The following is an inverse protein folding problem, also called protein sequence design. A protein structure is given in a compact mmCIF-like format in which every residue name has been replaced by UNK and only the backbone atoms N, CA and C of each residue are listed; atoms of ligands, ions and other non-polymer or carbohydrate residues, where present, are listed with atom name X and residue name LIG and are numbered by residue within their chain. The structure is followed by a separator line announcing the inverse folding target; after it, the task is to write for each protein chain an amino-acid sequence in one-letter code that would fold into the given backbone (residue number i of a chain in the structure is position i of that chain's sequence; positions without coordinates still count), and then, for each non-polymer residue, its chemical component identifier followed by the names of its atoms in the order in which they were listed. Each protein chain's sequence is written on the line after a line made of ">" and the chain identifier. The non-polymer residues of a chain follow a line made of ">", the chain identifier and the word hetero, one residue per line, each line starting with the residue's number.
data_IF_658621900808
#
_entry.id   IF_658621900808
#
_cell.length_a   1.000
_cell.length_b   1.000
_cell.length_c   1.000
_cell.angle_alpha   90.00
_cell.angle_beta   90.00
_cell.angle_gamma   90.00
#
_symmetry.space_group_name_H-M   'P 1'
#
loop_
_entity.id
_entity.type
_entity.pdbx_description
1 polymer ?
#
# COMPACT_ATOMS: atom_id res chain seq x y z
N UNK A 1 -39.99 11.62 14.57
CA UNK A 1 -39.74 9.78 15.00
C UNK A 1 -38.96 9.60 13.36
N UNK A 2 -39.50 10.09 12.42
CA UNK A 2 -38.93 9.67 11.12
C UNK A 2 -37.46 10.12 11.05
N UNK A 3 -37.08 11.21 10.95
CA UNK A 3 -36.11 12.14 10.58
C UNK A 3 -35.01 11.44 11.76
N UNK A 4 -35.05 11.22 12.98
CA UNK A 4 -34.46 10.55 13.97
C UNK A 4 -33.94 9.05 13.35
N UNK A 5 -34.44 8.35 13.21
CA UNK A 5 -34.06 6.86 11.90
C UNK A 5 -33.32 7.14 10.86
N UNK A 6 -34.01 8.11 10.34
CA UNK A 6 -32.90 8.28 8.91
C UNK A 6 -31.42 8.45 9.43
N UNK A 7 -31.28 9.51 10.59
CA UNK A 7 -30.52 9.99 10.74
C UNK A 7 -29.16 9.04 11.51
N UNK A 8 -29.77 7.75 12.28
CA UNK A 8 -29.08 6.55 12.72
C UNK A 8 -28.71 6.00 11.45
N UNK A 9 -29.61 5.51 10.72
CA UNK A 9 -28.99 5.16 9.13
C UNK A 9 -27.61 5.57 8.24
N UNK A 10 -28.13 6.92 8.37
CA UNK A 10 -27.04 8.01 7.89
C UNK A 10 -25.35 7.59 8.44
N UNK A 11 -25.74 7.33 10.06
CA UNK A 11 -24.44 7.69 10.85
C UNK A 11 -24.11 6.03 10.25
N UNK A 12 -24.94 4.76 10.76
CA UNK A 12 -23.94 3.85 10.37
C UNK A 12 -23.72 3.37 9.12
N UNK A 13 -24.00 3.90 7.93
CA UNK A 13 -23.62 4.43 6.57
C UNK A 13 -21.91 4.89 6.65
N UNK A 14 -22.10 5.86 7.27
CA UNK A 14 -20.55 6.76 7.13
C UNK A 14 -19.64 6.04 8.00
N UNK A 15 -20.47 5.34 9.41
CA UNK A 15 -19.47 4.02 9.87
C UNK A 15 -18.42 3.64 9.48
N UNK A 16 -19.60 2.81 8.39
CA UNK A 16 -19.14 1.43 7.70
C UNK A 16 -18.12 1.71 6.45
N UNK A 17 -18.31 2.82 6.17
CA UNK A 17 -17.39 3.39 4.43
C UNK A 17 -15.96 3.88 5.19
N UNK A 18 -16.42 4.44 6.50
CA UNK A 18 -14.80 5.02 7.56
C UNK A 18 -13.84 4.09 7.24
N UNK A 19 -14.84 2.55 8.51
CA UNK A 19 -13.98 1.30 8.31
C UNK A 19 -13.61 0.93 7.17
N UNK A 20 -14.26 1.02 5.81
CA UNK A 20 -13.25 0.99 5.03
C UNK A 20 -12.28 1.94 4.02
N UNK A 21 -12.52 2.84 4.19
CA UNK A 21 -11.33 3.78 3.36
C UNK A 21 -10.16 3.38 4.23
N UNK A 22 -10.14 3.10 5.86
CA UNK A 22 -8.84 3.16 6.52
C UNK A 22 -8.48 1.25 6.22
N UNK A 23 -9.26 0.37 5.98
CA UNK A 23 -9.13 -0.92 5.91
C UNK A 23 -7.99 -0.16 4.42
N UNK A 24 -8.29 0.59 3.50
CA UNK A 24 -7.96 0.72 1.99
C UNK A 24 -6.35 1.10 2.02
N UNK A 25 -6.41 2.39 2.96
CA UNK A 25 -5.52 3.01 3.39
C UNK A 25 -3.99 2.47 3.99
N UNK A 26 -4.46 1.13 4.62
CA UNK A 26 -3.91 0.31 5.38
C UNK A 26 -2.89 -0.81 4.08
N UNK A 27 -3.55 -0.94 2.67
CA UNK A 27 -3.45 -1.86 2.13
C UNK A 27 -2.11 -0.98 0.44
N UNK A 28 -3.00 0.54 0.64
CA UNK A 28 -2.08 1.23 0.41
C UNK A 28 -0.79 1.10 0.60
N UNK A 29 -0.66 1.67 2.66
CA UNK A 29 0.73 1.03 2.69
C UNK A 29 1.66 -0.07 2.71
N UNK A 30 0.83 -1.10 2.04
CA UNK A 30 1.55 -2.10 2.43
C UNK A 30 2.31 -2.50 0.81
N UNK A 31 1.20 -1.99 -0.10
CA UNK A 31 1.79 -1.65 -1.98
C UNK A 31 3.03 -1.07 -2.15
N UNK A 32 2.95 0.46 -0.94
CA UNK A 32 4.00 1.28 -1.04
C UNK A 32 5.38 0.52 -0.78
N UNK A 33 5.48 0.57 0.71
CA UNK A 33 6.15 -0.36 1.34
C UNK A 33 6.69 -1.43 0.35
N UNK A 34 5.79 -2.25 -0.66
CA UNK A 34 7.08 -2.87 -1.20
C UNK A 34 7.18 -2.53 -2.67
N UNK A 35 6.82 -1.55 -2.89
CA UNK A 35 7.52 -0.83 -4.30
C UNK A 35 9.05 -0.33 -3.84
N UNK A 36 9.12 0.00 -2.28
CA UNK A 36 10.06 0.84 -1.48
C UNK A 36 10.79 -0.67 -1.27
N UNK A 37 10.84 -1.68 -1.26
CA UNK A 37 11.85 -2.85 -1.10
C UNK A 37 12.30 -3.10 -2.54
N UNK A 38 11.05 -3.10 -3.96
CA UNK A 38 11.71 -3.40 -4.95
C UNK A 38 12.68 -2.45 -5.49
N UNK A 39 12.43 -1.18 -5.15
CA UNK A 39 13.60 0.07 -5.18
C UNK A 39 14.94 -0.04 -4.57
N UNK A 40 15.25 -0.59 -3.37
CA UNK A 40 15.86 -1.08 -2.73
C UNK A 40 17.02 -1.88 -3.22
N UNK A 41 15.85 -3.42 -3.87
CA UNK A 41 16.59 -4.25 -4.42
C UNK A 41 17.60 -3.56 -6.17
N UNK A 42 16.80 -2.88 -6.92
CA UNK A 42 17.10 -2.35 -7.80
C UNK A 42 18.37 -2.00 -7.67
N UNK A 43 18.46 -0.69 -6.76
CA UNK A 43 19.60 0.10 -6.73
C UNK A 43 20.67 -0.89 -6.25
N UNK A 44 20.42 -2.41 -5.23
CA UNK A 44 21.07 -3.09 -4.94
C UNK A 44 22.22 -3.71 -6.18
N UNK A 45 21.27 -4.04 -6.74
CA UNK A 45 21.96 -4.52 -8.31
C UNK A 45 22.61 -4.06 -8.99
N UNK A 46 22.31 -2.55 -8.99
CA UNK A 46 23.34 -1.39 -9.69
C UNK A 46 24.37 -1.54 -8.81
N UNK A 47 24.26 -1.46 -7.49
CA UNK A 47 25.69 -1.48 -6.96
C UNK A 47 26.84 -2.54 -6.78
N UNK A 48 26.05 -3.63 -7.23
CA UNK A 48 26.85 -4.93 -7.52
C UNK A 48 27.57 -5.36 -9.03
N UNK A 49 26.92 -4.06 -9.60
CA UNK A 49 27.23 -4.31 -11.25
C UNK A 49 28.78 -4.63 -11.22
N UNK A 50 29.06 -5.40 -12.31
CA UNK A 50 30.56 -5.60 -13.05
C UNK A 50 31.67 -5.92 -11.53
N UNK A 51 30.77 -5.92 -10.44
CA UNK A 51 31.54 -6.75 -9.28
C UNK A 51 31.67 -8.27 -9.05
N UNK A 52 32.87 -8.80 -9.06
CA UNK A 52 32.81 -10.72 -8.53
C UNK A 52 32.76 -10.93 -7.46
N UNK A 53 33.54 -10.66 -6.51
CA UNK A 53 32.89 -10.37 -5.16
C UNK A 53 33.20 -8.85 -4.48
N UNK A 54 32.41 -8.91 -3.31
CA UNK A 54 32.35 -7.95 -2.40
C UNK A 54 32.47 -8.49 -0.93
N UNK A 55 32.99 -7.73 -0.18
CA UNK A 55 33.19 -7.93 1.46
C UNK A 55 31.72 -6.99 2.21
N UNK A 56 31.49 -7.58 2.72
CA UNK A 56 30.25 -7.26 3.37
C UNK A 56 29.97 -7.67 4.85
N UNK A 57 29.34 -6.87 5.29
CA UNK A 57 28.65 -6.87 6.91
C UNK A 57 27.35 -7.80 6.71
N UNK A 58 27.24 -9.19 7.11
CA UNK A 58 26.01 -9.86 7.63
C UNK A 58 25.23 -9.17 8.58
N UNK A 59 24.04 -8.98 8.75
CA UNK A 59 23.50 -8.50 10.49
C UNK A 59 23.22 -10.13 10.31
N UNK A 60 23.50 -10.09 11.50
CA UNK A 60 23.37 -11.54 12.28
C UNK A 60 21.98 -11.27 13.80
N UNK A 61 21.75 -10.38 13.68
CA UNK A 61 20.71 -9.76 14.93
C UNK A 61 21.30 -8.84 15.98
N UNK A 62 20.31 -8.10 16.99
CA UNK A 62 20.52 -6.82 18.01
C UNK A 62 21.61 -6.33 17.39
N UNK A 63 21.50 -5.53 16.39
CA UNK A 63 22.23 -4.64 16.12
C UNK A 63 23.89 -5.54 15.74
N UNK A 64 24.43 -6.77 15.57
CA UNK A 64 25.39 -7.45 15.57
C UNK A 64 25.49 -7.63 13.97
N UNK A 65 26.87 -7.79 13.63
CA UNK A 65 27.64 -8.15 12.04
C UNK A 65 28.20 -8.86 12.28
N UNK A 66 28.06 -9.87 11.36
CA UNK A 66 29.16 -10.79 10.67
C UNK A 66 30.47 -10.37 9.50
N UNK A 67 31.45 -10.18 9.25
CA UNK A 67 31.98 -9.73 8.18
C UNK A 67 32.18 -11.42 7.39
N UNK A 68 31.55 -10.64 6.35
CA UNK A 68 31.63 -12.21 4.72
C UNK A 68 32.22 -11.46 3.74
N UNK A 69 32.17 -12.40 2.84
CA UNK A 69 32.78 -12.20 1.16
C UNK A 69 31.17 -12.64 0.26
N UNK A 70 30.64 -11.96 -0.51
CA UNK A 70 29.21 -12.24 -1.22
C UNK A 70 30.11 -12.45 -2.31
N UNK A 71 29.97 -14.06 -3.00
CA UNK A 71 30.60 -14.49 -4.53
C UNK A 71 29.63 -14.50 -5.18
N UNK A 72 29.96 -14.25 -7.04
CA UNK A 72 28.96 -14.91 -7.82
C UNK A 72 27.70 -13.69 -7.94
N UNK A 73 28.40 -12.44 -7.56
CA UNK A 73 27.72 -11.33 -7.23
C UNK A 73 26.70 -11.07 -8.50
N UNK A 74 27.12 -11.78 -9.43
CA UNK A 74 25.80 -11.24 -11.08
C UNK A 74 24.81 -12.41 -11.35
N UNK A 75 24.96 -13.54 -9.63
CA UNK A 75 23.75 -14.60 -9.95
C UNK A 75 22.71 -14.11 -8.63
N UNK A 76 21.71 -14.10 -9.50
CA UNK A 76 20.29 -13.41 -8.44
C UNK A 76 19.73 -14.67 -8.33
N UNK A 77 18.92 -15.04 -7.04
CA UNK A 77 18.05 -16.20 -7.13
C UNK A 77 16.76 -15.12 -6.61
N UNK A 78 15.53 -15.15 -7.42
CA UNK A 78 14.50 -14.68 -7.87
C UNK A 78 13.31 -15.54 -7.46
N UNK A 79 12.56 -15.42 -6.18
CA UNK A 79 11.12 -16.06 -5.95
C UNK A 79 10.25 -15.68 -7.24
N UNK A 80 9.52 -16.57 -7.55
CA UNK A 80 8.41 -16.54 -8.94
C UNK A 80 7.02 -16.78 -8.11
N UNK A 81 7.29 -17.27 -6.66
CA UNK A 81 5.95 -17.99 -6.01
C UNK A 81 5.70 -19.24 -5.72
N UNK A 82 4.94 -19.66 -5.27
CA UNK A 82 4.45 -21.18 -4.92
C UNK A 82 5.58 -22.26 -4.31
N UNK A 83 6.49 -21.40 -3.91
CA UNK A 83 7.81 -22.46 -3.50
C UNK A 83 9.00 -22.23 -4.93
N UNK A 84 8.57 -21.74 -5.59
CA UNK A 84 9.98 -21.82 -7.21
C UNK A 84 10.64 -20.18 -6.98
N UNK A 85 11.77 -20.34 -7.41
CA UNK A 85 12.59 -19.76 -7.28
C UNK A 85 13.68 -19.83 -8.77
N UNK A 86 13.92 -18.61 -9.49
CA UNK A 86 14.60 -19.02 -10.71
C UNK A 86 16.32 -17.89 -10.46
N UNK A 87 16.70 -18.79 -10.93
CA UNK A 87 18.38 -17.73 -11.06
C UNK A 87 18.06 -17.26 -12.23
N UNK A 88 18.94 -15.90 -12.00
CA UNK A 88 19.29 -14.77 -13.22
C UNK A 88 20.24 -14.23 -13.32
N UNK A 89 20.65 -13.55 -14.49
CA UNK A 89 21.91 -12.46 -14.51
C UNK A 89 21.36 -11.18 -13.58
N UNK A 90 22.13 -10.52 -13.71
CA UNK A 90 21.58 -8.95 -12.79
C UNK A 90 20.86 -8.31 -13.55
N UNK A 91 20.63 -7.99 -15.02
CA UNK A 91 20.19 -7.43 -16.24
C UNK A 91 18.73 -8.47 -16.30
N UNK A 92 19.10 -9.94 -16.49
CA UNK A 92 17.72 -10.53 -15.99
C UNK A 92 16.50 -10.44 -15.25
N UNK A 93 17.43 -10.25 -13.54
CA UNK A 93 16.64 -10.00 -12.58
C UNK A 93 16.24 -8.46 -12.70
N UNK A 94 16.62 -7.15 -12.90
CA UNK A 94 16.08 -6.13 -13.19
C UNK A 94 15.09 -6.42 -13.62
N UNK A 95 14.92 -6.81 -15.17
CA UNK A 95 13.75 -6.56 -15.68
C UNK A 95 12.78 -7.54 -15.59
N UNK A 96 12.63 -8.58 -14.42
CA UNK A 96 11.45 -9.25 -14.01
C UNK A 96 11.42 -8.27 -12.85
N UNK A 97 12.34 -7.55 -11.54
CA UNK A 97 11.75 -6.56 -10.71
C UNK A 97 10.72 -5.39 -11.02
N UNK A 98 11.36 -5.06 -12.32
CA UNK A 98 10.38 -4.02 -13.08
C UNK A 98 9.39 -4.22 -13.19
N UNK A 99 8.93 -5.70 -13.97
CA UNK A 99 7.78 -5.53 -14.09
C UNK A 99 6.82 -5.93 -12.67
N UNK A 100 7.72 -6.67 -11.74
CA UNK A 100 6.62 -6.45 -10.48
C UNK A 100 6.34 -5.30 -9.85
N UNK A 101 7.43 -4.55 -9.98
CA UNK A 101 6.83 -2.88 -9.65
C UNK A 101 5.70 -2.27 -10.49
N UNK A 102 6.35 -2.26 -11.93
CA UNK A 102 4.68 -2.46 -12.17
C UNK A 102 3.34 -2.29 -12.09
N UNK A 103 3.50 -3.69 -12.13
CA UNK A 103 2.04 -4.49 -11.40
C UNK A 103 1.60 -4.27 -9.97
N UNK A 104 2.75 -3.25 -8.75
CA UNK A 104 2.40 -3.06 -7.97
C UNK A 104 1.80 -1.65 -8.24
N UNK A 105 2.23 -0.79 -9.05
CA UNK A 105 1.97 0.56 -9.33
C UNK A 105 0.93 0.37 -10.13
N UNK A 106 0.48 -0.43 -11.22
CA UNK A 106 -1.35 -0.21 -11.36
C UNK A 106 -1.85 -1.01 -10.13
N UNK A 107 -1.41 -1.50 -9.32
CA UNK A 107 -2.58 -1.84 -8.13
C UNK A 107 -2.44 -1.05 -7.06
N UNK A 108 -1.49 0.14 -6.93
CA UNK A 108 -1.32 0.93 -6.55
C UNK A 108 -2.32 2.27 -6.34
N UNK A 109 -2.51 2.52 -8.22
CA UNK A 109 -3.15 3.47 -8.67
C UNK A 109 -4.98 2.97 -8.44
N UNK A 110 -5.25 1.13 -8.41
CA UNK A 110 -6.68 0.93 -8.76
C UNK A 110 -7.46 0.83 -7.23
N UNK A 111 -6.07 1.08 -6.03
CA UNK A 111 -6.63 1.51 -4.74
C UNK A 111 -7.19 2.46 -4.26
N UNK A 112 -6.11 3.51 -4.90
CA UNK A 112 -6.44 5.39 -4.70
C UNK A 112 -7.57 5.82 -5.54
N UNK A 113 -7.73 4.88 -6.55
CA UNK A 113 -9.31 5.32 -7.32
C UNK A 113 -10.26 4.57 -6.18
N UNK A 114 -10.37 3.70 -5.53
CA UNK A 114 -11.07 3.02 -4.66
C UNK A 114 -11.36 3.78 -3.42
N UNK A 115 -10.20 4.20 -3.07
CA UNK A 115 -10.45 5.41 -1.99
C UNK A 115 -10.67 6.49 -2.59
N UNK A 116 -10.89 7.41 -3.38
CA UNK A 116 -11.03 8.72 -3.93
C UNK A 116 -12.41 8.32 -3.87
N UNK A 117 -13.08 7.02 -4.77
CA UNK A 117 -14.34 6.90 -4.70
C UNK A 117 -15.32 7.07 -3.16
N UNK A 118 -14.67 5.66 -2.06
CA UNK A 118 -15.35 6.01 -1.08
C UNK A 118 -15.63 7.22 0.00
N UNK A 119 -14.16 7.70 -0.25
CA UNK A 119 -14.25 9.57 -0.04
C UNK A 119 -15.20 10.25 -0.59
N UNK A 120 -15.33 10.02 -1.64
CA UNK A 120 -16.64 10.69 -2.29
C UNK A 120 -18.06 10.53 -1.98
N UNK A 121 -18.59 9.29 -1.89
CA UNK A 121 -19.43 8.50 -1.10
C UNK A 121 -19.84 9.31 0.45
N UNK A 122 -18.43 8.79 1.28
CA UNK A 122 -18.26 9.76 2.62
C UNK A 122 -18.79 10.89 2.72
N UNK A 123 -18.52 12.02 1.81
CA UNK A 123 -18.35 13.48 1.55
C UNK A 123 -20.03 13.84 1.18
N UNK A 124 -20.87 12.65 0.27
CA UNK A 124 -22.19 12.76 0.43
C UNK A 124 -23.03 12.97 1.30
N UNK A 125 -22.89 11.40 1.79
CA UNK A 125 -23.72 11.21 3.54
C UNK A 125 -23.37 11.69 4.51
N UNK A 126 -22.37 12.48 4.50
CA UNK A 126 -21.92 13.83 5.52
C UNK A 126 -22.48 15.15 5.63
N UNK A 127 -22.95 15.89 3.84
CA UNK A 127 -23.74 16.20 3.25
C UNK A 127 -25.25 16.27 3.96
N UNK A 128 -25.53 15.06 3.31
CA UNK A 128 -26.76 14.83 3.89
C UNK A 128 -27.25 14.88 5.09
N UNK A 129 -26.46 14.08 6.09
CA UNK A 129 -26.43 14.40 7.51
C UNK A 129 -26.82 15.74 8.46
N UNK A 130 -25.78 16.63 7.65
CA UNK A 130 -25.91 18.27 8.10
C UNK A 130 -26.86 19.12 7.78
N UNK A 131 -27.55 18.48 6.63
CA UNK A 131 -29.17 19.36 5.73
C UNK A 131 -30.27 18.19 6.83
N UNK A 132 -30.33 17.49 7.40
CA UNK A 132 -31.28 17.03 8.06
C UNK A 132 -31.34 17.22 9.77
N UNK A 133 -29.40 17.89 10.02
CA UNK A 133 -29.72 18.29 11.54
C UNK A 133 -29.87 19.99 11.60
N UNK A 134 -29.59 20.60 10.61
CA UNK A 134 -30.47 21.73 10.00
C UNK A 134 -31.55 21.86 9.82
N UNK A 135 -31.81 21.09 9.25
CA UNK A 135 -33.75 20.92 8.89
C UNK A 135 -34.33 20.72 10.33
N UNK A 136 -34.03 20.01 11.40
CA UNK A 136 -34.28 19.72 12.76
C UNK A 136 -34.24 20.51 13.60
N UNK A 137 -32.91 21.57 13.48
CA UNK A 137 -32.75 22.60 14.30
C UNK A 137 -33.59 23.96 14.14
N UNK A 138 -33.76 24.41 12.92
CA UNK A 138 -34.68 25.38 12.28
C UNK A 138 -36.24 25.29 12.72
N UNK A 139 -36.78 24.23 12.59
CA UNK A 139 -38.33 23.59 12.78
C UNK A 139 -38.03 24.07 14.84
N UNK A 140 -37.46 24.13 15.03
CA UNK A 140 -37.77 24.62 16.47
C UNK A 140 -37.65 25.76 17.30
N UNK A 141 -37.44 26.68 16.48
CA UNK A 141 -37.50 28.27 16.93
C UNK A 141 -38.47 29.16 16.48
N UNK A 142 -39.77 28.43 15.36
CA UNK A 142 -40.79 29.22 15.13
C UNK A 142 -42.27 28.67 15.24
N UNK A 143 -42.13 29.23 17.20
CA UNK A 143 -43.46 29.28 18.37
C UNK A 143 -43.26 30.35 18.57
#
# INVERSE_FOLDING_TARGET
>A
MEDQQKMNELINEINAYNQQADLIRQQIELIQASIGEVDALSNTLDDLNGEKSVEAFVPVGAGSFIKGELKDTDEIIISIGAGYAIKKDAEGAKKIIAGQKKDLEDSLDKMLANLQQVTDILANLQGQAQQIQAASQGSVTGY
#
